data_IF_082118865488
#
_entry.id   IF_082118865488
#
_cell.length_a   1.000
_cell.length_b   1.000
_cell.length_c   1.000
_cell.angle_alpha   90.00
_cell.angle_beta   90.00
_cell.angle_gamma   90.00
#
_symmetry.space_group_name_H-M   'P 1'
#
loop_
_entity.id
_entity.type
_entity.pdbx_description
1 polymer ?
#
# COMPACT_ATOMS: atom_id res chain seq x y z
N UNK A 1 -14.39 9.33 -8.64
CA UNK A 1 -13.66 8.36 -9.54
C UNK A 1 -12.93 7.45 -8.98
N UNK A 2 -12.77 5.96 -9.42
CA UNK A 2 -12.30 5.13 -8.23
C UNK A 2 -10.58 5.60 -7.60
N UNK A 3 -10.28 5.28 -6.73
CA UNK A 3 -9.08 5.31 -6.61
C UNK A 3 -8.01 4.59 -7.14
N UNK A 4 -6.94 4.68 -7.99
CA UNK A 4 -6.34 4.04 -8.75
C UNK A 4 -5.41 2.94 -7.34
N UNK A 5 -4.98 1.83 -7.30
CA UNK A 5 -5.03 1.07 -6.26
C UNK A 5 -3.34 0.43 -7.22
N UNK A 6 -2.33 0.54 -6.40
CA UNK A 6 -1.05 -0.53 -7.20
C UNK A 6 -0.63 -1.21 -5.42
N UNK A 7 -0.80 -2.62 -6.14
CA UNK A 7 -0.07 -3.68 -4.71
C UNK A 7 0.93 -3.48 -4.85
N UNK A 8 2.45 -3.69 -4.19
CA UNK A 8 3.66 -3.33 -3.68
C UNK A 8 3.78 -4.88 -3.08
N UNK A 9 4.65 -5.45 -3.84
CA UNK A 9 5.15 -7.02 -3.43
C UNK A 9 6.93 -7.44 -4.05
N UNK A 10 6.85 -8.81 -2.79
CA UNK A 10 8.61 -9.10 -2.84
C UNK A 10 9.45 -7.99 -2.41
N UNK A 11 10.54 -8.17 -2.66
CA UNK A 11 12.14 -7.62 -1.82
C UNK A 11 11.74 -7.21 0.11
N UNK A 12 12.65 -6.78 0.68
CA UNK A 12 12.41 -6.35 1.51
C UNK A 12 11.49 -5.07 2.08
N UNK A 13 11.23 -4.80 3.19
CA UNK A 13 10.32 -3.77 3.65
C UNK A 13 10.86 -2.56 2.89
N UNK A 14 12.42 -1.67 2.96
CA UNK A 14 13.07 -0.91 2.63
C UNK A 14 12.85 -1.03 0.95
N UNK A 15 13.22 -1.43 0.25
CA UNK A 15 13.01 -1.60 -1.11
C UNK A 15 11.80 -1.48 -1.39
N UNK A 16 10.86 -1.90 -0.90
CA UNK A 16 9.15 -1.59 -1.02
C UNK A 16 9.46 0.05 -0.75
N UNK A 17 9.50 0.42 0.33
CA UNK A 17 9.11 1.80 0.74
C UNK A 17 10.24 2.69 -0.50
N UNK A 18 10.77 2.53 -0.58
CA UNK A 18 12.08 3.18 -1.67
C UNK A 18 11.17 3.00 -2.92
N UNK A 19 10.98 2.03 -3.47
CA UNK A 19 10.18 2.04 -4.76
C UNK A 19 8.87 3.24 -4.70
N UNK A 20 8.04 3.03 -3.76
CA UNK A 20 6.75 4.05 -3.58
C UNK A 20 7.43 5.29 -3.50
N UNK A 21 8.42 5.64 -2.83
CA UNK A 21 8.53 6.78 -2.31
C UNK A 21 8.75 7.83 -3.62
N UNK A 22 9.75 6.76 -5.77
CA UNK A 22 10.24 7.12 -6.25
C UNK A 22 8.88 6.98 -7.35
N UNK A 23 7.80 6.62 -6.77
CA UNK A 23 6.58 6.37 -7.64
C UNK A 23 5.61 7.24 -7.48
N UNK A 24 5.67 8.45 -6.62
CA UNK A 24 5.01 9.36 -5.48
C UNK A 24 5.18 10.53 -7.05
N UNK A 25 4.30 11.37 -7.11
CA UNK A 25 3.88 12.10 -7.67
C UNK A 25 3.43 13.63 -7.24
N UNK A 26 3.75 14.96 -7.23
CA UNK A 26 3.97 15.39 -6.09
C UNK A 26 2.59 15.88 -6.07
N UNK A 27 1.98 16.72 -6.75
CA UNK A 27 0.73 17.22 -7.05
C UNK A 27 -0.55 15.76 -6.63
N UNK A 28 -0.04 15.11 -6.15
CA UNK A 28 -1.25 13.90 -6.52
C UNK A 28 -1.36 13.56 -4.97
N UNK A 29 -3.10 13.48 -4.84
CA UNK A 29 -3.52 13.01 -3.27
C UNK A 29 -3.02 11.33 -3.19
N UNK A 30 -2.22 11.21 -2.54
CA UNK A 30 -1.69 9.80 -2.24
C UNK A 30 -1.59 9.06 -0.91
N UNK A 31 -1.94 8.03 -0.96
CA UNK A 31 -2.19 7.35 0.36
C UNK A 31 -1.29 5.92 0.15
N UNK A 32 -0.37 5.77 1.55
CA UNK A 32 0.11 4.46 0.93
C UNK A 32 0.04 3.60 2.75
N UNK A 33 -0.04 2.54 2.00
CA UNK A 33 -0.12 1.04 3.48
C UNK A 33 0.93 0.40 3.47
N UNK A 34 1.22 0.32 4.55
CA UNK A 34 2.90 -0.44 4.33
C UNK A 34 2.60 -1.35 5.66
N UNK A 35 2.51 -2.79 5.64
CA UNK A 35 2.89 -4.30 6.31
C UNK A 35 4.11 -4.03 6.45
N UNK A 36 4.58 -4.16 7.64
CA UNK A 36 5.71 -4.20 8.31
C UNK A 36 6.63 -3.04 8.99
N UNK A 37 7.46 -3.45 9.83
CA UNK A 37 8.20 -1.99 10.46
C UNK A 37 9.18 -1.05 8.86
N UNK A 38 9.49 -0.28 9.45
CA UNK A 38 10.55 1.20 8.90
C UNK A 38 11.71 0.77 8.68
N UNK A 39 12.22 0.83 7.68
CA UNK A 39 13.85 0.25 7.85
C UNK A 39 14.66 1.06 8.27
N UNK A 40 15.74 1.15 7.90
CA UNK A 40 16.85 1.87 8.85
C UNK A 40 16.71 3.49 7.91
N UNK A 41 16.29 3.30 6.75
CA UNK A 41 16.04 4.59 5.97
C UNK A 41 14.47 4.85 6.20
N UNK A 42 13.38 5.77 5.99
CA UNK A 42 12.57 6.30 6.46
C UNK A 42 11.96 7.31 4.78
N UNK A 43 12.32 7.21 3.82
CA UNK A 43 12.20 7.89 1.99
C UNK A 43 10.65 8.34 2.49
N UNK A 44 9.80 8.01 2.57
CA UNK A 44 8.28 8.37 2.98
C UNK A 44 7.96 9.47 4.01
N UNK A 45 8.59 8.80 5.07
CA UNK A 45 8.86 10.29 5.72
C UNK A 45 9.46 11.43 5.65
N UNK A 46 10.08 11.13 5.20
CA UNK A 46 11.34 12.59 4.48
C UNK A 46 10.49 13.38 3.08
N UNK A 47 9.44 12.23 2.57
CA UNK A 47 8.51 12.90 1.57
C UNK A 47 7.70 14.19 2.02
N UNK A 48 6.84 13.24 3.37
CA UNK A 48 6.14 13.20 4.40
C UNK A 48 6.22 15.46 4.33
N UNK A 49 7.21 15.34 4.90
CA UNK A 49 7.77 17.06 5.73
C UNK A 49 7.49 17.88 4.06
N UNK A 50 7.93 17.44 2.58
CA UNK A 50 8.00 18.27 1.80
C UNK A 50 6.34 17.97 1.05
N UNK A 51 5.70 16.96 0.78
CA UNK A 51 3.79 16.75 0.17
C UNK A 51 3.15 16.24 1.33
N UNK A 52 2.47 17.80 1.38
CA UNK A 52 1.15 17.92 2.48
C UNK A 52 -0.08 16.97 1.22
N UNK A 53 0.15 16.24 0.67
CA UNK A 53 -0.67 15.55 0.27
C UNK A 53 -0.64 13.92 0.21
N UNK A 54 0.67 13.62 1.10
CA UNK A 54 0.90 12.11 1.08
C UNK A 54 0.72 11.53 2.54
N UNK A 55 -0.27 10.79 3.09
CA UNK A 55 -0.55 9.53 3.84
C UNK A 55 -0.15 8.35 4.00
N UNK A 56 0.79 8.50 4.77
CA UNK A 56 1.53 7.05 5.00
C UNK A 56 0.96 6.23 6.33
N UNK A 57 0.39 5.38 5.86
CA UNK A 57 -0.15 4.47 7.70
C UNK A 57 0.82 2.95 7.19
N UNK A 58 0.89 2.99 8.35
CA UNK A 58 1.76 1.79 8.86
C UNK A 58 1.16 0.52 9.91
N UNK A 59 0.73 -0.45 9.04
CA UNK A 59 0.07 -1.82 9.43
C UNK A 59 1.03 -2.83 10.05
N UNK A 60 0.94 -3.58 11.00
CA UNK A 60 1.70 -4.77 11.23
C UNK A 60 0.98 -5.76 10.65
N UNK A 61 2.21 -6.81 9.73
CA UNK A 61 1.92 -7.56 8.74
C UNK A 61 0.61 -8.56 9.43
N UNK A 62 -0.73 -8.98 8.87
CA UNK A 62 -1.58 -9.58 8.98
C UNK A 62 -1.30 -11.02 8.12
N UNK A 63 -1.32 -12.40 8.96
CA UNK A 63 -1.87 -13.84 8.53
C UNK A 63 -3.04 -14.21 8.40
N UNK A 64 -3.04 -15.07 7.43
CA UNK A 64 -4.23 -15.44 6.11
C UNK A 64 -5.81 -15.88 7.15
N UNK A 65 -6.14 -15.59 8.03
CA UNK A 65 -7.47 -16.30 7.75
C UNK A 65 -8.57 -15.17 7.80
N UNK A 66 -9.80 -15.43 7.04
CA UNK A 66 -10.19 -13.73 6.80
C UNK A 66 -10.97 -12.85 7.97
N UNK A 67 -10.71 -13.19 9.22
CA UNK A 67 -10.51 -12.23 10.39
C UNK A 67 -9.05 -11.46 10.73
N UNK A 68 -7.99 -11.64 9.91
CA UNK A 68 -6.52 -11.15 10.42
C UNK A 68 -6.61 -9.82 9.23
N UNK A 69 -6.89 -9.71 8.50
CA UNK A 69 -7.53 -8.21 7.55
C UNK A 69 -8.13 -7.02 8.26
N UNK A 70 -8.49 -7.21 9.73
CA UNK A 70 -9.12 -6.27 10.06
C UNK A 70 -8.11 -5.43 10.20
N UNK A 71 -6.87 -4.83 10.32
CA UNK A 71 -6.44 -3.58 10.32
C UNK A 71 -5.98 -3.66 9.21
N UNK A 72 -5.67 -4.27 7.71
CA UNK A 72 -5.58 -3.80 6.62
C UNK A 72 -7.37 -2.55 6.20
N UNK A 73 -8.37 -3.28 6.48
CA UNK A 73 -9.72 -3.38 6.37
C UNK A 73 -10.02 -1.88 6.83
N UNK A 74 -9.46 -1.33 8.13
CA UNK A 74 -10.00 -0.35 9.01
C UNK A 74 -9.11 0.62 8.85
N UNK A 75 -7.96 0.37 7.94
CA UNK A 75 -6.91 1.40 7.55
C UNK A 75 -7.24 1.64 6.63
N UNK A 76 -7.62 0.93 5.60
CA UNK A 76 -8.24 1.02 4.01
C UNK A 76 -9.58 1.71 4.25
N UNK A 77 -10.34 1.78 4.80
CA UNK A 77 -11.35 2.41 5.27
C UNK A 77 -11.43 3.60 5.60
N UNK A 78 -10.41 4.00 6.55
CA UNK A 78 -10.12 5.37 7.02
C UNK A 78 -9.84 5.98 5.96
N UNK A 79 -8.64 5.31 5.08
CA UNK A 79 -8.09 6.02 4.02
C UNK A 79 -8.88 6.57 2.71
N UNK A 80 -10.37 5.02 2.32
CA UNK A 80 -11.41 5.81 1.96
C UNK A 80 -12.57 6.71 1.89
N UNK A 81 -12.51 6.66 3.63
CA UNK A 81 -13.41 8.09 3.94
C UNK A 81 -12.59 9.18 3.33
N UNK A 82 -11.86 9.61 2.75
CA UNK A 82 -11.54 11.03 2.36
C UNK A 82 -10.46 10.25 0.70
N UNK A 83 -10.88 9.34 -0.18
CA UNK A 83 -10.38 8.99 -0.91
C UNK A 83 -9.50 9.72 -1.50
N UNK A 84 -7.83 9.06 -1.81
CA UNK A 84 -6.97 9.50 -2.50
C UNK A 84 -6.98 9.44 -4.03
N UNK A 85 -6.37 9.65 -4.73
CA UNK A 85 -6.30 9.44 -5.95
C UNK A 85 -5.53 8.29 -6.38
N UNK A 86 -4.20 8.10 -5.48
CA UNK A 86 -3.46 6.77 -5.98
C UNK A 86 -3.35 6.33 -4.24
N UNK A 87 -3.12 4.89 -4.52
CA UNK A 87 -3.03 4.13 -3.33
C UNK A 87 -2.05 3.30 -3.94
N UNK A 88 -0.68 2.85 -2.99
CA UNK A 88 0.06 2.07 -2.75
C UNK A 88 -0.26 1.44 -1.44
N UNK A 89 -0.59 -0.15 -1.86
CA UNK A 89 -0.17 -0.98 -0.48
C UNK A 89 0.72 -2.33 -0.97
N UNK A 90 1.51 -2.05 0.18
CA UNK A 90 2.66 -2.81 0.27
C UNK A 90 2.56 -3.91 1.12
N UNK A 91 2.83 -5.43 0.72
CA UNK A 91 1.91 -6.50 1.79
C UNK A 91 3.66 -7.10 1.66
N UNK A 92 4.04 -7.52 3.16
CA UNK A 92 5.04 -7.92 3.63
C UNK A 92 5.08 -9.72 3.12
N UNK A 93 4.17 -9.99 3.45
CA UNK A 93 3.57 -11.73 2.49
C UNK A 93 2.85 -11.44 1.04
N UNK A 94 3.09 -11.50 0.22
CA UNK A 94 2.11 -11.97 -0.66
C UNK A 94 2.23 -13.95 -1.56
N UNK A 95 2.28 -14.84 -0.11
CA UNK A 95 2.16 -16.00 -0.43
C UNK A 95 0.20 -15.86 -1.00
N UNK A 96 -0.13 -15.46 -0.53
CA UNK A 96 -1.63 -15.15 -0.52
C UNK A 96 -2.15 -13.94 -1.01
N UNK A 97 -1.33 -13.69 -2.39
CA UNK A 97 -1.70 -12.08 -3.05
C UNK A 97 -3.12 -12.63 -3.70
N UNK A 98 -3.68 -13.58 -4.42
CA UNK A 98 -4.61 -13.99 -4.78
C UNK A 98 -6.10 -13.55 -3.99
N UNK A 99 -5.81 -13.82 -2.69
CA UNK A 99 -7.02 -13.57 -1.77
C UNK A 99 -6.51 -12.59 -1.73
N UNK A 100 -5.81 -11.63 -1.43
CA UNK A 100 -5.93 -9.89 -1.16
C UNK A 100 -6.41 -9.65 -2.51
N UNK A 101 -5.81 -9.99 -3.74
CA UNK A 101 -6.43 -9.04 -5.20
C UNK A 101 -8.27 -9.55 -4.87
N UNK A 102 -9.15 -10.91 -4.92
CA UNK A 102 -9.80 -11.20 -4.92
C UNK A 102 -10.87 -10.40 -3.43
N UNK A 103 -10.46 -10.06 -2.38
CA UNK A 103 -10.73 -9.47 -1.05
C UNK A 103 -11.30 -7.68 -2.04
N UNK A 104 -10.16 -7.19 -2.00
CA UNK A 104 -9.91 -5.73 -2.83
C UNK A 104 -10.86 -5.41 -4.11
N UNK A 105 -11.51 -6.76 -4.94
CA UNK A 105 -12.31 -6.59 -6.21
C UNK A 105 -13.95 -7.09 -5.91
N UNK A 106 -14.46 -7.01 -4.21
CA UNK A 106 -15.20 -7.08 -3.99
C UNK A 106 -16.18 -6.30 -3.42
N UNK A 107 -17.62 -6.52 -2.88
CA UNK A 107 -18.00 -5.15 -2.10
C UNK A 107 -17.60 -5.65 -0.99
N UNK A 108 -17.27 -4.01 -0.61
CA UNK A 108 -17.96 -2.63 -1.05
C UNK A 108 -16.67 -2.05 -1.89
N UNK A 109 -15.11 -2.91 -1.69
CA UNK A 109 -14.03 -1.98 -2.25
C UNK A 109 -14.25 -1.91 -4.17
N UNK A 110 -14.93 -2.70 -4.67
CA UNK A 110 -15.23 -3.12 -6.26
C UNK A 110 -15.79 -1.72 -6.95
N UNK A 111 -16.44 -0.51 -6.07
CA UNK A 111 -16.60 0.74 -6.36
C UNK A 111 -15.79 2.02 -5.72
N UNK A 112 -14.83 1.21 -4.95
CA UNK A 112 -14.07 2.26 -4.59
C UNK A 112 -12.72 2.30 -5.15
N UNK A 113 -12.08 1.29 -5.14
CA UNK A 113 -10.71 1.32 -5.80
C UNK A 113 -10.32 0.42 -7.36
N UNK A 114 -9.84 0.83 -8.30
CA UNK A 114 -9.26 0.32 -9.29
C UNK A 114 -8.02 -0.22 -9.24
N UNK A 115 -8.11 -1.42 -8.92
CA UNK A 115 -6.63 -2.41 -8.89
C UNK A 115 -6.21 -1.90 -10.42
N UNK A 116 -4.61 -1.15 -10.51
CA UNK A 116 -4.19 -0.84 -11.88
C UNK A 116 -3.07 -1.38 -12.41
N UNK A 117 -2.63 -2.16 -11.05
CA UNK A 117 -0.72 -2.39 -11.02
C UNK A 117 -0.69 -3.18 -9.97
N UNK A 118 0.63 -4.10 -10.92
CA UNK A 118 1.47 -4.70 -9.64
C UNK A 118 2.56 -4.12 -9.93
N UNK A 119 3.33 -4.02 -8.79
CA UNK A 119 4.71 -3.55 -8.88
C UNK A 119 5.47 -4.78 -7.52
N UNK A 120 6.03 -5.25 -8.49
CA UNK A 120 6.93 -6.54 -8.16
C UNK A 120 8.25 -6.00 -8.05
N UNK A 121 9.23 -6.11 -6.90
CA UNK A 121 10.42 -5.86 -6.73
C UNK A 121 11.40 -7.32 -6.55
N UNK A 122 12.17 -7.57 -7.12
CA UNK A 122 13.20 -8.46 -7.33
C UNK A 122 14.55 -8.02 -5.85
N UNK A 123 14.32 -8.76 -5.25
CA UNK A 123 15.72 -8.90 -4.08
C UNK A 123 16.71 -9.14 -4.86
N UNK A 124 17.56 -8.37 -5.52
CA UNK A 124 19.06 -8.52 -5.96
C UNK A 124 20.00 -9.29 -4.38
N UNK A 125 20.15 -10.41 -4.98
CA UNK A 125 20.78 -11.19 -3.99
C UNK A 125 22.70 -10.54 -4.09
N UNK A 126 22.98 -9.31 -3.26
CA UNK A 126 24.41 -9.09 -2.92
C UNK A 126 25.25 -10.29 -3.06
#
# INVERSE_FOLDING_TARGET
MPTLTTLVIGADAAAREAAIAQAIEPDTITAVILEGLPGAQAPLADLQETHSHLIVSRITPGCICCSGNLVMRVTLNRVLHHPPQRLFISLADFSHLDQVVLFLSREPYDKFLALTKEMQLVSRKS
#
